data_IF_798022458565
#
_entry.id   IF_798022458565
#
_cell.length_a   1.000
_cell.length_b   1.000
_cell.length_c   1.000
_cell.angle_alpha   90.00
_cell.angle_beta   90.00
_cell.angle_gamma   90.00
#
_symmetry.space_group_name_H-M   'P 1'
#
loop_
_entity.id
_entity.type
_entity.pdbx_description
1 polymer ?
#
# COMPACT_ATOMS: atom_id res chain seq x y z
N UNK A 1 -20.33 -7.45 -4.28
CA UNK A 1 -18.92 -7.01 -3.71
C UNK A 1 -17.66 -8.09 -4.72
N UNK A 2 -16.80 -7.61 -5.33
CA UNK A 2 -15.84 -8.37 -6.16
C UNK A 2 -14.93 -9.13 -4.76
N UNK A 3 -14.70 -10.36 -4.85
CA UNK A 3 -14.24 -11.37 -4.12
C UNK A 3 -12.82 -10.75 -3.99
N UNK A 4 -12.11 -10.58 -5.08
CA UNK A 4 -10.64 -9.79 -4.84
C UNK A 4 -10.56 -8.49 -4.16
N UNK A 5 -11.40 -7.53 -4.07
CA UNK A 5 -11.60 -6.46 -3.15
C UNK A 5 -11.51 -7.28 -1.67
N UNK A 6 -12.66 -7.93 -1.28
CA UNK A 6 -13.05 -8.72 -0.12
C UNK A 6 -11.52 -9.22 0.25
N UNK A 7 -10.64 -9.50 -0.38
CA UNK A 7 -9.00 -10.12 -0.16
C UNK A 7 -8.22 -8.94 0.51
N UNK A 8 -8.68 -8.30 -0.40
CA UNK A 8 -7.44 -6.98 -0.11
C UNK A 8 -7.65 -6.00 1.17
N UNK A 9 -8.57 -5.58 1.09
CA UNK A 9 -9.52 -5.10 2.45
C UNK A 9 -8.67 -5.53 3.49
N UNK A 10 -8.96 -7.28 3.85
CA UNK A 10 -8.37 -7.52 4.92
C UNK A 10 -6.80 -7.12 5.20
N UNK A 11 -6.12 -6.62 3.93
CA UNK A 11 -4.97 -6.26 4.35
C UNK A 11 -4.32 -4.93 4.04
N UNK A 12 -5.59 -4.16 4.12
CA UNK A 12 -5.47 -2.87 3.76
C UNK A 12 -5.83 -1.74 5.01
N UNK A 13 -5.52 -0.43 5.14
CA UNK A 13 -5.27 0.53 6.04
C UNK A 13 -6.72 0.78 6.50
N UNK A 14 -7.78 0.84 5.44
CA UNK A 14 -9.21 0.80 5.92
C UNK A 14 -9.90 -0.46 6.09
N UNK A 15 -9.37 -1.33 5.91
CA UNK A 15 -10.63 -2.32 6.17
C UNK A 15 -9.76 -3.47 7.07
N UNK A 16 -8.32 -3.61 7.60
CA UNK A 16 -7.57 -4.60 8.48
C UNK A 16 -8.33 -3.85 9.99
N UNK A 17 -8.14 -4.51 10.73
CA UNK A 17 -8.06 -3.92 12.81
C UNK A 17 -7.23 -3.95 12.96
N UNK A 18 -5.67 -4.43 12.72
CA UNK A 18 -4.57 -4.51 13.15
C UNK A 18 -3.70 -4.77 12.40
N UNK A 19 -2.86 -3.58 11.76
CA UNK A 19 -1.52 -3.44 11.09
C UNK A 19 -0.04 -3.21 12.50
N UNK A 20 0.75 -4.50 12.18
CA UNK A 20 1.72 -4.16 12.74
C UNK A 20 2.71 -3.40 12.19
N UNK A 21 3.24 -1.85 12.51
CA UNK A 21 3.79 -0.86 12.40
C UNK A 21 5.74 -1.62 12.53
N UNK A 22 5.35 -2.19 13.41
CA UNK A 22 6.71 -2.30 14.23
C UNK A 22 7.45 -0.96 15.20
N UNK A 23 8.62 -0.78 15.17
CA UNK A 23 9.33 0.27 15.74
C UNK A 23 9.55 1.70 14.80
N UNK A 24 9.00 2.75 15.25
CA UNK A 24 9.16 3.76 14.37
C UNK A 24 10.75 4.35 13.70
N UNK A 25 10.77 4.07 12.16
CA UNK A 25 11.84 4.60 11.77
C UNK A 25 11.96 6.17 11.40
N UNK A 26 12.11 7.31 11.98
CA UNK A 26 11.72 8.76 11.34
C UNK A 26 12.49 8.71 10.43
N UNK A 27 13.99 8.23 10.21
CA UNK A 27 14.99 8.79 9.45
C UNK A 27 14.51 8.45 8.22
N UNK A 28 14.12 7.86 8.28
CA UNK A 28 13.81 6.69 6.59
C UNK A 28 12.78 7.29 6.28
N UNK A 29 11.76 7.06 7.27
CA UNK A 29 10.04 7.51 6.84
C UNK A 29 10.19 8.78 6.17
N UNK A 30 10.41 9.68 6.88
CA UNK A 30 10.70 11.26 6.74
C UNK A 30 11.34 11.32 5.31
N UNK A 31 12.33 11.21 5.12
CA UNK A 31 12.55 11.67 4.05
C UNK A 31 12.66 10.65 2.69
N UNK A 32 11.68 9.24 2.79
CA UNK A 32 10.46 8.88 1.50
C UNK A 32 8.90 10.00 1.40
N UNK A 33 8.66 10.59 2.48
CA UNK A 33 7.56 11.46 2.69
C UNK A 33 8.32 12.66 1.93
N UNK A 34 9.30 13.10 2.11
CA UNK A 34 9.91 14.36 1.32
C UNK A 34 9.80 13.87 -0.10
N UNK A 35 9.84 12.66 -0.65
CA UNK A 35 10.29 12.64 -1.74
C UNK A 35 8.31 12.07 -2.73
N UNK A 36 7.86 12.26 -1.63
CA UNK A 36 6.23 12.17 -2.45
C UNK A 36 5.69 13.28 -3.02
N UNK A 37 4.40 13.20 -3.75
CA UNK A 37 3.80 14.30 -4.05
C UNK A 37 4.21 14.27 -5.93
N UNK A 38 5.30 13.99 -6.39
CA UNK A 38 6.28 13.43 -7.57
C UNK A 38 5.06 12.62 -8.21
N UNK A 39 5.26 12.32 -9.71
CA UNK A 39 5.41 11.13 -10.56
C UNK A 39 5.90 9.83 -10.57
N UNK A 40 7.42 10.47 -9.95
CA UNK A 40 8.47 9.32 -10.02
C UNK A 40 7.71 7.72 -8.77
N UNK A 41 8.39 6.64 -9.30
CA UNK A 41 8.53 5.48 -8.54
C UNK A 41 9.56 5.26 -7.38
N UNK A 42 9.07 5.15 -6.41
CA UNK A 42 10.06 4.74 -5.24
C UNK A 42 9.97 3.49 -4.94
N UNK A 43 11.65 3.10 -4.83
CA UNK A 43 12.02 1.88 -4.66
C UNK A 43 12.83 1.57 -3.53
N UNK A 44 12.55 0.80 -2.82
CA UNK A 44 13.49 0.53 -1.40
C UNK A 44 14.27 -0.71 -1.86
N UNK A 45 15.28 -0.65 -1.46
CA UNK A 45 16.55 -1.79 -1.95
C UNK A 45 16.95 -2.11 -0.65
N UNK A 46 17.46 -3.45 -0.49
CA UNK A 46 18.41 -3.99 0.54
C UNK A 46 18.16 -5.56 0.59
N UNK A 47 19.27 -6.15 1.82
CA UNK A 47 18.97 -7.51 1.97
C UNK A 47 17.38 -7.86 2.76
N UNK A 48 17.02 -9.11 2.31
CA UNK A 48 15.93 -10.03 2.74
C UNK A 48 15.92 -9.81 4.47
N UNK A 49 15.14 -9.06 5.13
CA UNK A 49 14.74 -9.22 6.49
C UNK A 49 15.10 -7.55 7.14
N UNK A 50 15.85 -6.89 6.43
CA UNK A 50 15.97 -5.45 6.97
C UNK A 50 14.71 -5.05 7.38
N UNK A 51 13.31 -5.16 7.00
CA UNK A 51 12.96 -3.90 7.46
C UNK A 51 11.78 -3.13 6.26
N UNK A 52 12.08 -3.23 5.01
CA UNK A 52 11.76 -2.78 4.13
C UNK A 52 10.05 -2.26 4.15
N UNK A 53 9.73 -3.84 3.96
CA UNK A 53 7.58 -3.89 4.54
C UNK A 53 7.86 -3.13 5.53
N UNK A 54 7.77 -3.04 6.64
CA UNK A 54 8.02 -2.22 7.80
C UNK A 54 7.88 -0.44 7.42
N UNK A 55 8.98 -0.28 6.88
CA UNK A 55 8.88 1.00 6.37
C UNK A 55 7.79 1.81 4.91
N UNK A 56 7.69 0.49 3.98
CA UNK A 56 6.60 0.85 3.72
C UNK A 56 4.94 0.94 4.09
N UNK A 57 4.89 0.22 5.52
CA UNK A 57 3.70 0.31 6.12
C UNK A 57 3.65 1.48 7.11
N UNK A 58 4.80 2.21 7.51
CA UNK A 58 4.93 3.21 8.00
C UNK A 58 4.81 4.78 7.52
N UNK A 59 5.39 4.43 6.21
CA UNK A 59 5.21 5.37 5.00
C UNK A 59 3.43 5.63 4.81
N UNK A 60 2.65 4.63 4.61
CA UNK A 60 1.49 4.48 4.36
C UNK A 60 0.53 4.97 5.54
N UNK A 61 0.97 5.09 6.52
CA UNK A 61 0.65 5.60 7.73
C UNK A 61 0.85 6.82 8.22
N UNK A 62 1.86 7.30 7.78
CA UNK A 62 2.07 9.08 8.04
C UNK A 62 1.47 9.80 6.94
N UNK A 63 1.21 8.82 5.62
CA UNK A 63 0.28 9.41 5.02
C UNK A 63 -0.96 9.62 5.48
N UNK A 64 -1.90 8.50 5.80
CA UNK A 64 -2.87 9.02 6.93
C UNK A 64 -2.95 10.29 7.34
N UNK A 65 -1.96 9.85 8.35
CA UNK A 65 -1.82 11.12 9.88
C UNK A 65 -1.58 12.67 9.55
N UNK A 66 -1.03 12.59 8.11
CA UNK A 66 -0.94 13.77 7.07
C UNK A 66 -2.35 14.08 6.41
N UNK A 67 -3.41 13.23 6.70
CA UNK A 67 -4.63 13.67 6.00
C UNK A 67 -5.04 13.37 5.01
N UNK A 68 -4.15 12.09 4.64
CA UNK A 68 -5.00 11.50 3.16
C UNK A 68 -5.67 10.29 4.05
N UNK A 69 -6.61 10.29 2.99
CA UNK A 69 -7.79 9.28 3.19
C UNK A 69 -7.28 7.66 2.84
N UNK A 70 -8.01 6.92 4.41
CA UNK A 70 -7.09 5.58 4.04
C UNK A 70 -7.55 5.03 2.85
N UNK A 71 -8.52 5.02 2.01
CA UNK A 71 -8.97 4.51 0.89
C UNK A 71 -7.92 5.20 -0.37
N UNK A 72 -7.21 5.73 0.22
CA UNK A 72 -6.43 6.01 -0.90
C UNK A 72 -5.30 5.39 -0.84
N UNK A 73 -4.43 4.70 0.08
CA UNK A 73 -3.46 3.95 0.74
C UNK A 73 -3.41 2.52 0.17
N UNK A 74 -3.56 2.25 -1.20
CA UNK A 74 -3.38 0.73 -1.90
C UNK A 74 -2.07 -0.04 -1.23
N UNK A 75 -2.13 -0.87 -0.93
CA UNK A 75 -1.28 -2.23 -0.51
C UNK A 75 -1.61 -3.52 -0.83
N UNK A 76 -0.45 -3.76 -1.53
CA UNK A 76 -0.38 -5.25 -2.25
C UNK A 76 0.93 -5.82 -2.01
N UNK A 77 0.48 -6.73 -1.06
CA UNK A 77 1.87 -7.79 -0.77
C UNK A 77 1.20 -9.32 -1.44
N UNK A 78 2.81 -9.34 -2.29
CA UNK A 78 2.60 -10.31 -3.27
C UNK A 78 3.38 -11.71 -2.34
N UNK A 79 3.76 -11.60 -1.15
CA UNK A 79 3.89 -12.92 -0.56
C UNK A 79 2.43 -13.53 0.43
N UNK A 80 1.83 -13.11 0.03
CA UNK A 80 0.43 -13.41 0.35
C UNK A 80 0.09 -14.18 -0.43
N UNK A 81 -0.53 -15.72 -0.04
CA UNK A 81 -0.98 -16.77 -1.41
C UNK A 81 -2.51 -16.15 -1.36
N UNK A 82 -3.54 -15.34 -0.42
CA UNK A 82 -4.50 -14.88 -1.39
C UNK A 82 -4.65 -14.07 -2.37
N UNK A 83 -3.36 -13.48 -2.91
CA UNK A 83 -3.04 -12.32 -3.76
C UNK A 83 -2.08 -13.44 -5.15
N UNK A 84 -1.97 -14.70 -5.25
CA UNK A 84 -1.46 -15.37 -5.81
C UNK A 84 -2.11 -15.42 -7.40
N UNK A 85 -3.37 -15.37 -7.83
CA UNK A 85 -3.88 -14.77 -8.81
C UNK A 85 -3.26 -13.43 -9.38
N UNK A 86 -2.72 -12.62 -8.99
CA UNK A 86 -2.10 -11.60 -9.01
C UNK A 86 -0.45 -11.95 -9.90
N UNK A 87 -0.98 -12.46 -11.37
CA UNK A 87 0.30 -12.78 -12.45
C UNK A 87 1.40 -12.33 -13.41
N UNK A 88 0.19 -11.45 -13.65
CA UNK A 88 0.64 -10.09 -14.84
C UNK A 88 0.33 -9.19 -14.76
N UNK A 89 0.84 -8.36 -15.49
CA UNK A 89 0.10 -6.37 -15.40
C UNK A 89 -1.41 -6.15 -16.08
N UNK A 90 -1.77 -7.35 -16.37
CA UNK A 90 -3.49 -7.44 -16.53
C UNK A 90 -4.42 -7.68 -15.36
N UNK A 91 -3.75 -8.58 -14.65
CA UNK A 91 -4.09 -9.07 -13.26
C UNK A 91 -4.45 -7.80 -11.94
N UNK A 92 -3.01 -6.75 -12.32
CA UNK A 92 -2.52 -5.68 -11.36
C UNK A 92 -3.70 -4.25 -11.88
N UNK A 93 -4.01 -4.70 -13.24
CA UNK A 93 -4.61 -3.20 -14.00
C UNK A 93 -6.29 -3.80 -13.43
N UNK A 94 -6.55 -4.52 -14.02
CA UNK A 94 -7.94 -5.12 -13.40
C UNK A 94 -8.15 -4.59 -12.06
N UNK A 95 -7.07 -5.01 -11.02
CA UNK A 95 -7.63 -5.36 -10.13
C UNK A 95 -7.85 -3.76 -9.30
N UNK A 96 -6.97 -2.97 -9.86
CA UNK A 96 -6.65 -1.61 -9.74
C UNK A 96 -8.01 -0.87 -10.45
N UNK A 97 -8.92 -0.90 -11.19
CA UNK A 97 -9.92 -0.44 -12.12
C UNK A 97 -11.03 -1.19 -10.81
N UNK A 98 -10.94 -2.32 -10.46
CA UNK A 98 -12.20 -2.69 -9.71
C UNK A 98 -12.11 -1.84 -8.52
N UNK A 99 -10.94 -2.02 -7.96
CA UNK A 99 -10.56 -0.80 -6.23
C UNK A 99 -11.20 0.01 -6.88
N UNK A 100 -10.63 1.31 -7.50
CA UNK A 100 -11.50 2.23 -8.00
C UNK A 100 -12.83 2.64 -8.46
N UNK A 101 -13.28 1.53 -8.47
CA UNK A 101 -14.96 1.36 -9.17
C UNK A 101 -15.50 1.45 -7.80
N UNK A 102 -14.92 0.33 -6.86
CA UNK A 102 -15.75 0.10 -4.99
C UNK A 102 -15.65 1.53 -4.62
N UNK A 103 -14.19 1.56 -4.38
CA UNK A 103 -14.07 2.65 -3.24
C UNK A 103 -14.09 4.30 -3.71
N UNK A 104 -14.05 4.76 -5.40
CA UNK A 104 -14.17 5.33 -5.73
C UNK A 104 -13.32 6.93 -4.75
N UNK A 105 -11.85 6.50 -4.42
CA UNK A 105 -11.17 7.17 -3.90
C UNK A 105 -10.83 8.93 -4.70
N UNK A 106 -11.12 10.10 -3.79
CA UNK A 106 -10.78 11.09 -4.61
C UNK A 106 -9.52 11.59 -4.50
N UNK A 107 -8.71 12.24 -5.34
CA UNK A 107 -7.75 12.90 -5.57
C UNK A 107 -6.75 12.26 -5.76
N UNK A 108 -5.12 11.70 -5.44
CA UNK A 108 -4.52 10.91 -5.39
C UNK A 108 -3.99 9.89 -4.91
N UNK A 109 -4.13 8.30 -5.43
CA UNK A 109 -4.13 6.78 -4.73
C UNK A 109 -2.78 7.11 -4.55
N UNK A 110 -2.20 6.15 -3.76
CA UNK A 110 -0.89 5.64 -3.21
C UNK A 110 -0.77 3.76 -3.38
N UNK A 111 0.09 3.74 -3.89
CA UNK A 111 0.26 2.21 -4.30
C UNK A 111 1.25 1.84 -3.74
N UNK A 112 1.08 1.01 -3.01
CA UNK A 112 2.44 0.41 -2.17
C UNK A 112 2.44 -1.26 -2.48
N UNK A 113 3.65 -1.87 -3.28
CA UNK A 113 3.48 -2.88 -3.62
C UNK A 113 4.91 -3.53 -2.49
N UNK A 114 4.64 -4.67 -2.26
CA UNK A 114 5.50 -5.46 -1.05
C UNK A 114 5.34 -7.06 -2.06
#
# INVERSE_FOLDING_TARGET
>A
MNEKIAIIEKYNLWGAKTFDFGFKREEYTEKIVDFIGNRLIKVLVGQRRSGKSYILRQVGKQLIDNGVKPENTLFINREFADLDFLRTYKDLDELIKSYKKEFKPEGKVYIFID
#
